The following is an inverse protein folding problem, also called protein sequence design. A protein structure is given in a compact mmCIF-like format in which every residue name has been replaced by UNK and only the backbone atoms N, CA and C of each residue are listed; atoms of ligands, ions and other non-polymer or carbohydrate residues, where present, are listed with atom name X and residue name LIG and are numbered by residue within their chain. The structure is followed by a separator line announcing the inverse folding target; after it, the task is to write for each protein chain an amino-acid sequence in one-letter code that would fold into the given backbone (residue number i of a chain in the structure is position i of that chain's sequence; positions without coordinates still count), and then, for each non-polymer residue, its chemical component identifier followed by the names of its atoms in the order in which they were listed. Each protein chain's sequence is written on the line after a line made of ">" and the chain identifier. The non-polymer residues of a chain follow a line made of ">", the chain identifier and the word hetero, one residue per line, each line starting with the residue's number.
data_IF_316580984314
#
_entry.id   IF_316580984314
#
_cell.length_a   1.000
_cell.length_b   1.000
_cell.length_c   1.000
_cell.angle_alpha   90.00
_cell.angle_beta   90.00
_cell.angle_gamma   90.00
#
_symmetry.space_group_name_H-M   'P 1'
#
loop_
_entity.id
_entity.type
_entity.pdbx_description
1 polymer ?
#
# COMPACT_ATOMS: atom_id res chain seq x y z
N UNK A 1 10.16 8.88 -13.27
CA UNK A 1 9.09 8.46 -12.26
C UNK A 1 7.83 7.88 -13.06
N UNK A 2 7.53 6.42 -12.21
CA UNK A 2 6.63 5.87 -12.94
C UNK A 2 5.31 5.91 -11.84
N UNK A 3 3.81 5.98 -12.12
CA UNK A 3 2.82 6.39 -11.01
C UNK A 3 2.08 4.83 -11.35
N UNK A 4 2.36 3.92 -10.34
CA UNK A 4 1.58 2.28 -10.44
C UNK A 4 0.25 2.40 -9.79
N UNK A 5 -0.64 2.30 -10.29
CA UNK A 5 -2.15 1.68 -9.82
C UNK A 5 -2.00 0.10 -9.26
N UNK A 6 -2.16 0.67 -7.61
CA UNK A 6 -2.58 -0.80 -7.13
C UNK A 6 -3.79 -1.23 -6.97
N UNK A 7 -3.83 -2.52 -7.30
CA UNK A 7 -5.14 -3.43 -7.35
C UNK A 7 -5.11 -4.59 -7.05
N UNK A 8 -4.08 -5.15 -6.22
CA UNK A 8 -3.77 -6.41 -5.25
C UNK A 8 -2.78 -5.97 -4.24
N UNK A 9 -3.02 -6.59 -3.21
CA UNK A 9 -1.90 -6.47 -1.77
C UNK A 9 -1.91 -7.78 -2.03
N UNK A 10 -0.76 -8.17 -0.87
CA UNK A 10 -0.31 -9.34 -0.26
C UNK A 10 -0.24 -9.79 1.16
N UNK A 11 -1.30 -10.47 1.94
CA UNK A 11 -1.13 -10.17 3.52
C UNK A 11 -0.04 -10.35 4.09
N UNK A 12 0.28 -10.13 5.39
CA UNK A 12 1.72 -10.73 5.85
C UNK A 12 0.91 -11.95 6.57
N UNK A 13 0.55 -13.43 6.34
CA UNK A 13 0.41 -14.05 6.72
C UNK A 13 -0.76 -13.98 8.05
N UNK A 14 -0.57 -14.64 9.62
CA UNK A 14 -1.65 -14.80 10.26
C UNK A 14 -2.10 -13.58 11.18
N UNK A 15 -1.17 -12.13 11.17
CA UNK A 15 -0.98 -11.59 11.86
C UNK A 15 -1.83 -10.26 11.99
N UNK A 16 -2.34 -10.15 13.40
CA UNK A 16 -3.28 -9.40 13.67
C UNK A 16 -3.70 -7.58 13.34
N UNK A 17 -2.25 -7.25 13.15
CA UNK A 17 -1.77 -5.98 12.80
C UNK A 17 -2.20 -5.64 11.43
N UNK A 18 -2.91 -6.37 10.32
CA UNK A 18 -3.43 -6.07 9.14
C UNK A 18 -2.31 -5.57 8.26
N UNK A 19 -1.47 -6.32 8.39
CA UNK A 19 0.36 -6.01 7.61
C UNK A 19 0.49 -6.47 6.41
N UNK A 20 0.73 -6.07 5.49
CA UNK A 20 0.77 -6.33 3.80
C UNK A 20 2.18 -6.58 3.78
N UNK A 21 2.48 -7.29 3.00
CA UNK A 21 4.01 -7.84 2.63
C UNK A 21 4.21 -7.38 1.05
N UNK A 22 3.55 -7.53 0.38
CA UNK A 22 3.38 -6.22 -0.82
C UNK A 22 2.28 -6.05 -1.96
N UNK A 23 2.23 -4.98 -2.23
CA UNK A 23 1.12 -4.31 -2.98
C UNK A 23 1.86 -5.02 -4.59
N UNK A 24 0.66 -4.84 -5.20
CA UNK A 24 0.98 -5.37 -6.91
C UNK A 24 -0.31 -4.35 -7.78
N UNK A 25 -0.20 -5.09 -8.86
CA UNK A 25 -0.70 -4.35 -10.05
C UNK A 25 -1.23 -5.02 -11.30
N UNK A 26 -1.78 -4.63 -12.52
CA UNK A 26 -1.13 -5.01 -13.87
C UNK A 26 0.03 -5.81 -14.12
N UNK A 27 0.54 -6.73 -13.96
CA UNK A 27 2.24 -7.52 -14.46
C UNK A 27 3.53 -7.05 -13.28
N UNK A 28 2.87 -6.70 -12.20
CA UNK A 28 3.91 -6.23 -11.02
C UNK A 28 3.46 -6.54 -10.00
N UNK A 29 4.66 -6.55 -9.09
CA UNK A 29 4.28 -6.59 -7.74
C UNK A 29 5.20 -6.10 -7.03
N UNK A 30 5.80 -5.26 -5.77
CA UNK A 30 6.78 -4.43 -4.76
C UNK A 30 6.65 -5.03 -3.48
N UNK A 31 7.40 -5.62 -2.82
CA UNK A 31 7.53 -6.33 -1.45
C UNK A 31 7.35 -4.36 -0.73
N UNK A 32 6.93 -4.97 0.41
CA UNK A 32 6.36 -2.85 1.18
C UNK A 32 7.49 -2.39 1.32
N UNK A 33 8.41 -3.28 1.64
CA UNK A 33 10.19 -2.08 2.23
C UNK A 33 10.48 -1.88 0.76
N UNK A 34 10.26 -2.64 -1.02
CA UNK A 34 10.79 -1.99 -1.71
C UNK A 34 9.48 -0.81 -2.44
N UNK A 35 8.60 -0.76 -2.20
CA UNK A 35 7.56 0.08 -2.31
C UNK A 35 7.32 1.48 -1.33
N UNK A 36 7.96 1.44 0.18
CA UNK A 36 8.35 2.19 1.27
C UNK A 36 9.61 3.25 0.39
N UNK A 37 10.76 2.30 -0.27
CA UNK A 37 12.18 2.68 -0.29
C UNK A 37 11.88 3.89 -1.88
N UNK A 38 10.48 3.22 -2.44
CA UNK A 38 10.25 4.21 -3.45
C UNK A 38 9.70 5.34 -3.29
N UNK A 39 8.89 5.24 -2.55
CA UNK A 39 8.28 7.08 -2.29
C UNK A 39 9.14 7.14 -1.33
N UNK A 40 9.74 6.93 -0.33
CA UNK A 40 10.82 7.48 0.47
C UNK A 40 11.77 8.30 -0.49
N UNK A 41 12.00 7.85 -1.45
CA UNK A 41 13.40 8.02 -2.68
C UNK A 41 12.42 8.79 -4.05
N UNK A 42 11.33 8.85 -3.80
CA UNK A 42 10.79 9.49 -4.81
C UNK A 42 10.71 8.96 -6.53
N UNK A 43 11.48 7.62 -6.32
CA UNK A 43 11.73 6.42 -7.91
C UNK A 43 10.04 6.54 -8.33
N UNK A 44 9.24 5.79 -7.72
CA UNK A 44 8.08 5.87 -7.87
C UNK A 44 6.58 6.74 -7.38
N UNK A 45 5.64 7.00 -7.73
CA UNK A 45 4.46 6.88 -6.90
C UNK A 45 3.14 5.73 -6.95
N UNK A 46 2.45 5.59 -5.84
CA UNK A 46 1.48 4.20 -6.11
C UNK A 46 -0.10 5.39 -5.56
N UNK A 47 -0.65 4.53 -6.53
CA UNK A 47 -2.20 5.00 -6.23
C UNK A 47 -2.74 4.19 -6.58
N UNK A 48 -4.79 4.16 -5.66
CA UNK A 48 -4.86 3.18 -5.81
C UNK A 48 -6.88 3.61 -5.76
N UNK A 49 -7.85 2.92 -6.44
CA UNK A 49 -9.31 3.06 -6.25
C UNK A 49 -9.96 2.85 -4.90
N UNK A 50 -10.52 3.82 -4.42
CA UNK A 50 -10.54 3.98 -2.88
C UNK A 50 -12.18 4.30 -2.57
N UNK A 51 -13.19 3.58 -2.19
CA UNK A 51 -14.28 4.16 -2.24
C UNK A 51 -14.91 4.87 -3.26
N UNK A 52 -14.19 4.49 -4.92
CA UNK A 52 -14.71 5.26 -6.10
C UNK A 52 -14.03 6.47 -6.34
N UNK A 53 -12.99 6.51 -5.75
CA UNK A 53 -11.81 7.69 -5.46
C UNK A 53 -10.95 7.37 -5.98
N UNK A 54 -9.96 8.41 -7.04
CA UNK A 54 -8.46 8.14 -6.97
C UNK A 54 -7.66 8.74 -5.91
N UNK A 55 -6.86 7.61 -4.77
CA UNK A 55 -6.30 8.14 -4.05
C UNK A 55 -4.66 7.84 -3.99
N UNK A 56 -3.74 8.60 -3.01
CA UNK A 56 -2.16 8.49 -3.38
C UNK A 56 -2.30 7.38 -2.32
N UNK A 57 -1.12 6.61 -2.53
CA UNK A 57 -0.92 5.82 -1.44
C UNK A 57 0.17 6.81 -0.88
N UNK A 58 0.89 6.61 0.57
CA UNK A 58 1.44 7.13 1.42
C UNK A 58 2.26 6.34 2.58
N UNK A 59 3.51 6.41 2.56
CA UNK A 59 4.38 6.04 3.98
C UNK A 59 3.53 6.63 5.03
N UNK A 60 3.57 5.84 6.43
CA UNK A 60 2.72 6.33 7.43
C UNK A 60 4.23 5.27 8.34
N UNK A 61 3.59 5.78 9.37
CA UNK A 61 4.62 4.97 10.78
C UNK A 61 3.89 4.94 12.05
N UNK A 62 3.43 3.89 12.58
CA UNK A 62 2.50 3.36 13.73
C UNK A 62 3.90 4.29 15.13
N UNK A 63 3.24 4.05 16.20
CA UNK A 63 3.81 4.96 17.65
C UNK A 63 4.67 3.69 17.84
N UNK A 64 5.26 2.65 17.59
CA UNK A 64 6.23 2.18 17.56
C UNK A 64 7.74 2.40 16.38
N UNK A 65 7.27 3.14 15.75
CA UNK A 65 8.55 3.24 14.32
C UNK A 65 8.23 2.57 13.41
N UNK A 66 7.34 1.39 13.39
CA UNK A 66 7.07 1.03 12.08
C UNK A 66 6.30 1.88 10.80
N UNK A 67 7.60 1.31 9.51
CA UNK A 67 6.64 2.08 8.38
C UNK A 67 5.95 0.93 7.83
N UNK A 68 4.39 1.61 7.19
CA UNK A 68 3.75 0.66 6.67
C UNK A 68 3.14 1.53 6.26
N UNK A 69 2.24 1.04 4.59
CA UNK A 69 1.79 1.80 3.41
C UNK A 69 -0.12 2.50 3.92
N UNK A 70 -0.42 2.92 3.76
CA UNK A 70 -1.77 3.51 4.01
C UNK A 70 -2.18 4.56 2.30
N UNK A 71 -3.64 4.70 2.60
CA UNK A 71 -3.87 5.68 1.64
C UNK A 71 -4.27 7.07 2.30
N UNK A 72 -4.32 8.48 1.69
CA UNK A 72 -4.39 9.52 1.95
C UNK A 72 -6.07 9.36 2.32
N UNK A 73 -6.69 8.20 2.07
CA UNK A 73 -8.33 9.05 1.64
C UNK A 73 -8.42 7.72 3.45
N UNK A 74 -7.58 6.94 3.72
CA UNK A 74 -7.88 6.34 5.23
C UNK A 74 -7.52 7.43 6.21
N UNK A 75 -8.84 8.00 6.66
CA UNK A 75 -9.64 8.26 7.86
C UNK A 75 -9.17 7.96 8.71
N UNK A 76 -9.79 7.29 9.86
CA UNK A 76 -9.77 6.60 10.82
C UNK A 76 -9.74 5.17 10.37
N UNK A 77 -8.89 4.23 10.38
CA UNK A 77 -9.57 2.60 9.70
C UNK A 77 -10.52 2.57 9.60
N UNK A 78 -10.30 1.22 8.48
CA UNK A 78 -9.43 0.14 8.44
C UNK A 78 -8.70 0.85 7.18
N UNK A 79 -7.68 0.64 6.25
CA UNK A 79 -6.70 1.04 5.73
C UNK A 79 -7.37 0.43 4.16
N UNK A 80 -7.33 1.38 3.02
CA UNK A 80 -8.16 0.83 2.03
C UNK A 80 -7.28 0.04 0.88
N UNK A 81 -5.94 -0.22 1.49
CA UNK A 81 -5.26 -1.38 0.85
C UNK A 81 -5.56 -2.79 0.74
N UNK A 82 -6.30 -2.87 2.48
CA UNK A 82 -6.37 -4.05 2.83
C UNK A 82 -7.93 -4.64 2.22
N UNK A 83 -8.53 -3.33 1.45
CA UNK A 83 -9.97 -3.70 1.05
C UNK A 83 -9.88 -4.61 -0.72
N UNK A 84 -8.40 -4.56 -0.96
CA UNK A 84 -8.27 -4.55 -2.30
C UNK A 84 -8.25 -6.07 -2.65
N UNK A 85 -8.60 -6.31 -3.53
CA UNK A 85 -7.93 -8.43 -3.56
C UNK A 85 -6.38 -9.16 -3.50
N UNK A 86 -6.55 -10.20 -3.27
CA UNK A 86 -5.00 -10.89 -3.25
C UNK A 86 -4.43 -10.99 -4.35
N UNK A 87 -3.14 -11.01 -4.20
CA UNK A 87 -2.32 -10.61 -5.69
C UNK A 87 -2.52 -12.10 -5.58
N UNK A 88 -2.47 -12.28 -7.05
CA UNK A 88 -2.46 -13.80 -7.68
C UNK A 88 -0.62 -14.60 -7.98
#
# INVERSE_FOLDING_TARGET
>A
MTSYQVTCHVPDGADRDQRIDAIGGAEWKHLIDDAIYNIDKRIHDYWTYAAGARTKVIVAERSNGRKYLKTVADGIEPNNLLALPRCS
#
